data_IF_861967783780
#
_entry.id   IF_861967783780
#
_cell.length_a   1.000
_cell.length_b   1.000
_cell.length_c   1.000
_cell.angle_alpha   90.00
_cell.angle_beta   90.00
_cell.angle_gamma   90.00
#
_symmetry.space_group_name_H-M   'P 1'
#
loop_
_entity.id
_entity.type
_entity.pdbx_description
1 polymer ?
#
# COMPACT_ATOMS: atom_id res chain seq x y z
N UNK A 1 20.23 3.76 2.60
CA UNK A 1 19.00 3.82 3.64
C UNK A 1 17.90 4.46 2.34
N UNK A 2 16.86 3.84 2.31
CA UNK A 2 15.40 4.31 1.64
C UNK A 2 14.99 5.49 2.90
N UNK A 3 14.93 7.31 2.11
CA UNK A 3 13.95 7.91 2.81
C UNK A 3 12.71 8.26 1.94
N UNK A 4 11.69 8.13 2.67
CA UNK A 4 10.38 8.97 1.92
C UNK A 4 10.11 10.01 2.85
N UNK A 5 9.57 11.15 1.81
CA UNK A 5 9.32 12.38 2.10
C UNK A 5 7.94 12.62 2.51
N UNK A 6 7.34 13.56 2.95
CA UNK A 6 6.14 14.33 3.39
C UNK A 6 4.88 13.72 2.23
N UNK A 7 4.40 13.08 1.96
CA UNK A 7 2.89 13.60 0.62
C UNK A 7 2.69 14.62 0.33
N UNK A 8 2.68 15.20 -0.72
CA UNK A 8 1.67 16.50 -1.21
C UNK A 8 0.68 15.90 -2.55
N UNK A 9 -0.97 16.60 -2.30
CA UNK A 9 -1.54 16.51 -3.25
C UNK A 9 -1.34 17.59 -4.30
N UNK A 10 -1.52 17.41 -5.50
CA UNK A 10 -1.26 18.52 -6.67
C UNK A 10 -2.55 18.22 -7.76
N UNK A 11 -3.33 19.01 -7.27
CA UNK A 11 -4.67 19.30 -8.28
C UNK A 11 -4.00 19.94 -10.00
N UNK A 12 -4.35 18.86 -10.87
CA UNK A 12 -4.43 19.88 -11.88
C UNK A 12 -5.45 19.33 -12.92
N UNK A 13 -5.88 19.92 -13.72
CA UNK A 13 -7.29 19.78 -14.74
C UNK A 13 -7.76 18.95 -14.73
N UNK A 14 -7.52 17.57 -14.85
CA UNK A 14 -7.80 16.34 -15.27
C UNK A 14 -7.47 15.00 -14.07
N UNK A 15 -7.23 15.85 -13.12
CA UNK A 15 -6.50 14.47 -11.85
C UNK A 15 -6.19 15.45 -10.75
N UNK A 16 -6.56 14.43 -9.66
CA UNK A 16 -5.67 14.83 -8.45
C UNK A 16 -4.28 14.12 -8.36
N UNK A 17 -3.30 14.71 -8.24
CA UNK A 17 -2.06 13.55 -7.85
C UNK A 17 -1.57 13.51 -6.01
N UNK A 18 -1.55 12.44 -5.25
CA UNK A 18 -0.77 12.34 -4.29
C UNK A 18 0.68 11.91 -4.92
N UNK A 19 1.84 12.48 -4.43
CA UNK A 19 3.13 12.29 -4.85
C UNK A 19 3.64 12.41 -3.41
N UNK A 20 4.78 11.66 -3.53
CA UNK A 20 6.05 11.78 -2.27
C UNK A 20 7.83 11.76 -3.08
N UNK A 21 8.43 12.53 -2.54
CA UNK A 21 9.67 12.28 -3.29
C UNK A 21 10.33 11.29 -2.33
N UNK A 22 11.75 10.44 -2.92
CA UNK A 22 11.97 9.69 -2.32
C UNK A 22 13.69 9.92 -2.51
N UNK A 23 14.37 8.74 -1.79
CA UNK A 23 16.07 8.83 -2.08
C UNK A 23 16.68 7.58 -1.57
N UNK A 24 17.27 7.09 -2.35
CA UNK A 24 18.20 6.19 -1.94
C UNK A 24 19.22 5.92 -2.86
N UNK A 25 20.36 6.10 -2.10
CA UNK A 25 21.29 5.67 -2.26
C UNK A 25 21.88 7.57 -3.41
N UNK A 26 22.03 7.35 -4.77
CA UNK A 26 22.33 8.02 -5.57
C UNK A 26 21.04 8.44 -6.33
N UNK A 27 20.00 7.46 -6.18
CA UNK A 27 18.78 7.99 -6.58
C UNK A 27 17.63 8.67 -6.00
N UNK A 28 17.20 10.15 -6.92
CA UNK A 28 16.43 10.62 -6.23
C UNK A 28 15.04 11.04 -7.18
N UNK A 29 14.48 10.50 -6.78
CA UNK A 29 12.97 10.65 -7.51
C UNK A 29 11.58 11.10 -6.77
N UNK A 30 10.48 10.73 -7.65
CA UNK A 30 9.15 11.58 -7.06
C UNK A 30 8.19 10.06 -7.49
N UNK A 31 7.73 8.94 -6.75
CA UNK A 31 6.50 8.20 -6.68
C UNK A 31 5.15 9.41 -6.55
N UNK A 32 3.71 8.95 -7.43
CA UNK A 32 3.08 9.35 -7.30
C UNK A 32 1.98 8.47 -8.17
N UNK A 33 0.84 8.56 -7.57
CA UNK A 33 -0.79 7.98 -7.69
C UNK A 33 -1.85 8.97 -7.99
N UNK A 34 -2.81 8.63 -8.71
CA UNK A 34 -3.59 9.84 -9.68
C UNK A 34 -4.50 8.97 -9.95
N UNK A 35 -6.08 9.95 -9.72
CA UNK A 35 -7.24 9.70 -9.93
C UNK A 35 -8.17 11.07 -10.38
N UNK A 36 -9.55 10.58 -10.67
CA UNK A 36 -10.22 12.06 -11.18
C UNK A 36 -10.50 12.73 -10.03
N UNK A 37 -10.41 13.97 -10.38
CA UNK A 37 -10.79 15.06 -9.63
C UNK A 37 -12.20 14.61 -9.03
N UNK A 38 -13.01 14.03 -8.93
CA UNK A 38 -14.21 13.15 -8.41
C UNK A 38 -13.49 12.72 -7.17
N UNK A 39 -12.58 11.77 -6.91
CA UNK A 39 -12.10 11.49 -6.20
C UNK A 39 -10.95 11.74 -5.30
N UNK A 40 -10.66 12.66 -5.95
CA UNK A 40 -9.24 13.51 -5.28
C UNK A 40 -9.42 13.87 -3.72
N UNK A 41 -10.44 13.75 -3.17
CA UNK A 41 -10.68 14.08 -1.69
C UNK A 41 -10.59 12.85 -0.91
N UNK A 42 -10.55 11.47 -0.98
CA UNK A 42 -10.11 10.20 -0.86
C UNK A 42 -7.94 9.93 -1.20
N UNK A 43 -7.86 11.07 -1.46
CA UNK A 43 -6.17 10.44 -1.23
C UNK A 43 -5.55 11.35 0.23
N UNK A 44 -5.46 9.89 0.64
CA UNK A 44 -4.66 10.57 2.29
C UNK A 44 -3.07 10.71 2.07
N UNK A 45 -2.98 12.07 2.09
CA UNK A 45 -1.73 12.80 2.34
C UNK A 45 -0.83 12.97 3.50
N UNK A 46 -2.03 12.77 5.18
CA UNK A 46 -1.72 13.03 6.33
C UNK A 46 -0.85 11.87 6.32
N UNK A 47 -0.63 10.76 5.77
CA UNK A 47 0.21 9.20 5.75
C UNK A 47 0.95 8.98 5.09
N UNK A 48 2.16 8.13 5.49
CA UNK A 48 2.91 7.88 4.60
C UNK A 48 2.82 6.87 4.04
N UNK A 49 1.73 5.87 4.19
CA UNK A 49 0.96 4.59 4.35
C UNK A 49 1.17 3.98 2.78
N UNK A 50 0.90 5.08 2.01
CA UNK A 50 0.89 4.50 0.40
C UNK A 50 2.37 4.06 -0.47
N UNK A 51 3.04 5.13 -0.10
CA UNK A 51 4.58 4.91 -0.16
C UNK A 51 5.58 4.19 0.04
N UNK A 52 4.78 3.55 1.44
CA UNK A 52 5.61 2.75 1.96
C UNK A 52 5.29 1.56 1.80
N UNK A 53 3.97 1.05 1.39
CA UNK A 53 3.35 -0.39 0.77
C UNK A 53 4.16 -0.38 -0.84
N UNK A 54 4.12 1.11 -1.70
CA UNK A 54 4.57 0.71 -2.64
C UNK A 54 6.07 0.90 -2.69
N UNK A 55 6.81 0.98 -1.95
CA UNK A 55 8.59 0.95 -1.49
C UNK A 55 9.05 0.00 -1.05
N UNK A 56 7.87 -0.65 -0.11
CA UNK A 56 8.89 -1.90 0.54
C UNK A 56 9.41 -3.00 -0.20
N UNK A 57 9.14 -3.50 -0.95
CA UNK A 57 10.00 -4.31 -2.23
C UNK A 57 10.98 -4.03 -2.86
N UNK A 58 11.02 -2.97 -3.23
CA UNK A 58 12.30 -2.04 -3.41
C UNK A 58 13.29 -2.14 -2.26
N UNK A 59 12.81 -1.67 -1.28
CA UNK A 59 13.89 -1.43 0.02
C UNK A 59 14.37 -2.76 0.46
N UNK A 60 13.32 -3.72 0.29
CA UNK A 60 13.90 -5.31 0.52
C UNK A 60 14.90 -5.68 -0.30
N UNK A 61 14.78 -5.67 -1.54
CA UNK A 61 15.27 -6.43 -2.33
C UNK A 61 16.61 -6.05 -2.72
N UNK A 62 16.85 -4.40 -2.08
CA UNK A 62 18.11 -3.91 -1.81
C UNK A 62 18.95 -3.82 -0.49
N UNK A 63 18.31 -4.70 0.46
CA UNK A 63 18.47 -4.55 1.93
C UNK A 63 18.53 -3.17 2.45
N UNK A 64 17.74 -2.07 1.97
CA UNK A 64 17.86 -0.58 2.51
C UNK A 64 17.07 -0.07 3.64
N UNK A 65 16.80 -0.42 4.72
CA UNK A 65 16.48 0.42 5.98
C UNK A 65 15.45 1.44 5.32
N UNK A 66 13.89 1.79 5.37
CA UNK A 66 13.14 2.59 5.20
C UNK A 66 12.80 3.75 6.20
N UNK A 67 13.23 4.95 5.97
CA UNK A 67 12.80 5.76 6.76
C UNK A 67 11.76 7.06 6.14
N UNK A 68 10.88 6.76 6.84
CA UNK A 68 9.59 7.72 5.99
C UNK A 68 9.05 8.80 7.30
N UNK A 69 9.41 9.88 6.54
CA UNK A 69 8.98 11.43 7.16
C UNK A 69 7.50 11.86 7.39
N UNK A 70 6.86 10.96 6.99
CA UNK A 70 5.52 11.27 7.65
C UNK A 70 4.86 10.48 8.42
N UNK A 71 3.86 10.75 8.95
CA UNK A 71 3.35 9.52 10.04
C UNK A 71 3.10 7.86 9.78
N UNK A 72 3.19 6.81 10.25
CA UNK A 72 2.56 5.69 9.77
C UNK A 72 1.29 5.43 10.17
N UNK A 73 0.11 4.53 10.12
CA UNK A 73 -0.40 3.71 10.31
C UNK A 73 0.48 2.55 11.55
N UNK A 74 -0.29 3.00 12.90
CA UNK A 74 -0.12 1.69 14.09
C UNK A 74 -0.33 0.44 13.52
N UNK A 75 -1.48 -0.12 12.68
CA UNK A 75 -1.85 -0.97 11.89
C UNK A 75 -0.85 -1.55 10.98
N UNK A 76 -0.59 -0.84 10.04
CA UNK A 76 0.31 -1.01 8.89
C UNK A 76 1.93 -1.13 9.63
N UNK A 77 2.19 -0.77 10.47
CA UNK A 77 3.23 -0.42 10.96
C UNK A 77 3.31 -2.12 11.16
N UNK A 78 2.14 -2.29 13.03
CA UNK A 78 2.64 -3.90 13.31
C UNK A 78 2.68 -4.89 11.92
N UNK A 79 1.52 -4.78 10.97
CA UNK A 79 1.64 -5.88 10.05
C UNK A 79 2.58 -5.92 9.18
N UNK A 80 3.47 -5.07 8.91
CA UNK A 80 4.81 -5.06 8.15
C UNK A 80 5.45 -5.70 9.07
N UNK A 81 6.06 -5.24 10.25
CA UNK A 81 6.99 -5.42 10.66
C UNK A 81 7.10 -6.71 11.53
N UNK A 82 5.89 -7.25 11.90
CA UNK A 82 5.49 -8.47 12.43
C UNK A 82 5.30 -9.51 11.72
N UNK A 83 4.82 -8.96 10.48
CA UNK A 83 4.49 -10.21 9.82
C UNK A 83 4.93 -10.09 8.03
N UNK A 84 4.91 -9.20 7.43
CA UNK A 84 4.79 -9.36 6.12
C UNK A 84 6.61 -8.93 5.60
N UNK A 85 7.27 -8.35 6.17
CA UNK A 85 8.61 -8.54 5.42
C UNK A 85 9.74 -9.43 6.14
N UNK A 86 9.45 -10.21 7.24
CA UNK A 86 10.04 -11.70 7.84
C UNK A 86 9.40 -12.51 6.55
N UNK A 87 8.21 -12.38 6.91
CA UNK A 87 7.74 -14.02 5.70
C UNK A 87 7.85 -13.61 4.21
N UNK A 88 8.59 -12.79 3.66
CA UNK A 88 8.74 -11.93 2.33
C UNK A 88 10.53 -12.63 2.28
N UNK A 89 11.62 -11.89 3.49
CA UNK A 89 12.79 -11.89 3.48
C UNK A 89 13.23 -13.70 3.34
N UNK A 90 12.01 -14.16 4.49
CA UNK A 90 12.31 -15.94 4.81
C UNK A 90 12.05 -16.42 3.46
N UNK A 91 10.92 -16.30 2.61
CA UNK A 91 10.61 -17.29 0.90
C UNK A 91 11.04 -16.45 -0.09
N UNK A 92 12.04 -15.75 -0.26
CA UNK A 92 12.29 -15.19 -1.34
C UNK A 92 13.53 -14.72 -1.13
N UNK A 93 14.88 -15.58 -2.32
CA UNK A 93 16.17 -15.37 -2.24
C UNK A 93 16.56 -13.83 -2.49
N UNK A 94 17.27 -13.29 -2.24
CA UNK A 94 17.67 -11.31 -2.08
C UNK A 94 16.63 -10.36 -2.08
N UNK A 95 15.98 -11.29 -1.07
CA UNK A 95 14.90 -10.02 -0.22
C UNK A 95 15.82 -10.14 1.36
N UNK A 96 15.78 -8.96 1.54
CA UNK A 96 16.45 -8.53 2.98
C UNK A 96 15.49 -8.32 3.99
N UNK A 97 15.74 -8.80 4.72
CA UNK A 97 15.02 -8.16 6.58
C UNK A 97 15.31 -6.63 6.63
N UNK A 98 14.54 -5.50 6.80
CA UNK A 98 14.83 -4.31 6.73
C UNK A 98 14.05 -3.82 7.97
N UNK A 99 14.50 -2.71 8.49
CA UNK A 99 13.74 -1.81 9.72
C UNK A 99 13.11 -0.65 8.76
N UNK A 100 11.85 -0.35 9.46
CA UNK A 100 11.09 0.65 8.87
C UNK A 100 10.89 1.68 10.29
N UNK A 101 11.13 2.77 10.05
CA UNK A 101 11.72 3.93 10.72
C UNK A 101 10.65 5.36 10.40
N UNK A 102 10.02 5.84 11.36
CA UNK A 102 9.31 6.78 11.25
C UNK A 102 7.83 7.39 12.33
N UNK A 103 7.77 8.34 12.44
CA UNK A 103 6.42 8.55 13.50
C UNK A 103 5.39 7.31 13.33
N UNK A 104 4.78 6.84 14.55
CA UNK A 104 3.47 6.53 14.50
C UNK A 104 2.50 6.88 15.29
N UNK A 105 1.37 6.42 13.86
CA UNK A 105 0.20 7.61 14.04
C UNK A 105 -0.94 6.23 14.17
N UNK A 106 -2.12 6.35 15.54
CA UNK A 106 -2.98 5.79 15.94
C UNK A 106 -4.73 5.85 15.77
N UNK A 107 -4.56 7.60 15.38
CA UNK A 107 -5.45 7.92 14.84
C UNK A 107 -6.62 7.56 14.18
N UNK A 108 -7.77 7.52 13.61
CA UNK A 108 -8.77 7.67 12.82
C UNK A 108 -8.49 8.86 11.94
N UNK A 109 -8.35 8.98 10.80
CA UNK A 109 -8.48 9.53 9.73
C UNK A 109 -10.18 9.63 9.36
N UNK A 110 -10.34 10.75 8.49
CA UNK A 110 -11.65 11.29 8.40
C UNK A 110 -12.22 10.68 7.09
N UNK A 111 -13.08 10.26 6.77
CA UNK A 111 -13.94 9.27 6.09
C UNK A 111 -14.75 9.56 5.38
N UNK A 112 -15.87 9.15 4.15
CA UNK A 112 -17.52 9.23 4.01
C UNK A 112 -17.38 7.98 4.44
N UNK A 113 -17.56 7.03 5.14
CA UNK A 113 -17.86 5.88 5.18
C UNK A 113 -18.12 4.78 4.65
N UNK A 114 -17.27 4.59 3.48
CA UNK A 114 -17.54 3.75 2.51
C UNK A 114 -17.06 2.38 2.80
N UNK A 115 -17.42 1.34 2.98
CA UNK A 115 -16.97 -0.20 3.39
C UNK A 115 -16.76 -0.51 1.50
N UNK A 116 -15.21 -0.43 1.37
CA UNK A 116 -14.92 -1.28 0.16
C UNK A 116 -14.02 -2.56 0.34
N UNK A 117 -13.74 -3.50 -0.42
CA UNK A 117 -13.22 -4.75 0.25
C UNK A 117 -12.39 -5.12 -1.52
N UNK A 118 -11.37 -5.84 -1.97
CA UNK A 118 -10.94 -6.35 -2.99
C UNK A 118 -11.34 -7.37 -3.53
N UNK A 119 -11.71 -7.56 -4.70
CA UNK A 119 -12.32 -8.63 -5.55
C UNK A 119 -11.19 -9.00 -6.33
N UNK A 120 -11.13 -10.10 -5.87
CA UNK A 120 -10.01 -11.15 -7.18
C UNK A 120 -10.11 -12.45 -7.73
N UNK A 121 -11.77 -12.29 -7.58
CA UNK A 121 -13.03 -12.84 -8.08
C UNK A 121 -12.30 -14.95 -7.91
N UNK A 122 -11.91 -14.96 -6.79
CA UNK A 122 -11.12 -16.30 -6.27
C UNK A 122 -12.38 -16.35 -5.07
N UNK A 123 -12.79 -17.58 -4.50
CA UNK A 123 -13.86 -18.20 -3.97
C UNK A 123 -13.80 -17.49 -2.36
N UNK A 124 -12.46 -17.08 -1.75
CA UNK A 124 -12.54 -16.29 -0.89
C UNK A 124 -13.13 -14.78 -0.75
N UNK A 125 -13.07 -14.21 -1.80
CA UNK A 125 -13.46 -12.85 -2.57
C UNK A 125 -15.08 -12.59 -2.53
N UNK A 126 -16.05 -13.89 -3.08
CA UNK A 126 -16.78 -14.17 -3.17
C UNK A 126 -17.90 -14.25 -2.34
N UNK A 127 -17.05 -15.39 -1.24
CA UNK A 127 -17.68 -15.36 0.03
C UNK A 127 -17.73 -14.16 1.24
N UNK A 128 -16.86 -13.16 0.90
CA UNK A 128 -16.73 -11.81 1.45
C UNK A 128 -17.82 -11.37 0.72
N UNK A 129 -17.91 -11.19 -0.59
CA UNK A 129 -19.30 -10.39 -0.99
C UNK A 129 -20.83 -10.65 -0.82
N UNK A 130 -20.86 -12.08 -0.82
CA UNK A 130 -22.27 -12.80 -0.51
C UNK A 130 -22.46 -12.31 1.09
N UNK A 131 -21.43 -12.53 1.72
CA UNK A 131 -21.53 -12.30 4.10
C UNK A 131 -21.85 -10.42 3.75
N UNK A 132 -21.16 -9.54 3.03
CA UNK A 132 -21.57 -8.50 3.41
C UNK A 132 -22.21 -7.34 2.46
N UNK A 133 -23.09 -8.58 1.96
CA UNK A 133 -24.35 -8.29 0.57
C UNK A 133 -25.68 -8.73 1.56
N UNK A 134 -25.62 -9.59 2.01
CA UNK A 134 -26.52 -10.36 3.14
C UNK A 134 -27.49 -9.28 3.59
N UNK A 135 -28.56 -10.06 3.92
CA UNK A 135 -29.57 -8.75 4.92
C UNK A 135 -29.49 -8.85 6.29
N UNK A 136 -28.54 -9.82 6.45
CA UNK A 136 -28.32 -10.24 8.13
C UNK A 136 -26.84 -9.05 8.84
N UNK A 137 -25.97 -8.76 7.68
CA UNK A 137 -25.15 -8.02 7.86
C UNK A 137 -25.52 -6.86 8.47
N UNK A 138 -24.69 -6.02 9.63
CA UNK A 138 -24.54 -5.05 10.35
C UNK A 138 -24.87 -3.95 9.26
N UNK A 139 -25.34 -2.30 9.02
CA UNK A 139 -25.37 -1.85 8.40
C UNK A 139 -23.99 -0.97 7.55
N UNK A 140 -23.02 -0.75 8.64
CA UNK A 140 -21.78 -0.20 9.10
C UNK A 140 -20.49 -0.91 8.46
N UNK A 141 -21.26 -2.33 8.14
CA UNK A 141 -20.61 -3.71 7.42
C UNK A 141 -20.63 -3.61 5.75
N UNK A 142 -21.83 -3.37 5.53
CA UNK A 142 -22.39 -3.45 4.49
C UNK A 142 -20.99 -2.94 3.13
N UNK A 143 -20.99 -4.06 2.01
CA UNK A 143 -20.08 -3.29 1.19
C UNK A 143 -20.90 -2.37 -0.09
N UNK A 144 -20.20 -1.12 -0.11
CA UNK A 144 -20.60 0.16 -0.99
C UNK A 144 -19.11 0.06 -1.98
N UNK A 145 -18.65 -0.59 -2.07
CA UNK A 145 -17.57 -0.61 -2.92
C UNK A 145 -16.52 -2.07 -3.45
N UNK A 146 -15.98 -1.74 -4.21
CA UNK A 146 -15.60 -3.17 -4.87
C UNK A 146 -14.27 -2.84 -5.61
N UNK A 147 -12.72 -2.74 -5.40
CA UNK A 147 -11.24 -2.64 -6.35
C UNK A 147 -11.56 -4.23 -6.81
N UNK A 148 -10.91 -3.62 -8.03
CA UNK A 148 -11.23 -4.72 -9.17
C UNK A 148 -9.42 -3.83 -9.98
N UNK A 149 -8.59 -5.23 -9.44
CA UNK A 149 -7.16 -5.10 -10.35
C UNK A 149 -6.81 -6.08 -11.11
N UNK A 150 -6.57 -5.43 -12.10
CA UNK A 150 -5.85 -6.37 -13.34
C UNK A 150 -4.78 -6.08 -12.88
N UNK A 151 -3.99 -6.65 -11.90
CA UNK A 151 -2.18 -6.76 -11.65
C UNK A 151 -1.59 -8.13 -12.43
N UNK A 152 -0.73 -7.76 -13.29
CA UNK A 152 -0.10 -8.69 -13.42
C UNK A 152 0.50 -9.86 -12.32
N UNK A 153 0.18 -11.05 -12.16
CA UNK A 153 0.95 -11.81 -11.72
C UNK A 153 2.31 -11.87 -11.77
N UNK A 154 3.46 -11.31 -10.17
CA UNK A 154 5.00 -11.32 -10.68
C UNK A 154 5.17 -13.02 -10.89
N UNK A 155 4.78 -13.74 -11.75
CA UNK A 155 5.46 -14.92 -11.99
C UNK A 155 7.05 -14.30 -12.44
N UNK A 156 7.96 -14.36 -11.67
CA UNK A 156 9.33 -14.32 -11.60
C UNK A 156 9.32 -16.07 -12.62
N UNK A 157 10.05 -16.24 -14.07
CA UNK A 157 10.02 -17.13 -14.60
C UNK A 157 11.51 -17.35 -13.90
N UNK A 158 11.89 -19.01 -13.60
CA UNK A 158 12.91 -19.45 -13.04
C UNK A 158 14.04 -18.52 -14.43
N UNK A 159 14.97 -18.99 -14.19
CA UNK A 159 16.09 -18.09 -14.68
C UNK A 159 16.42 -19.43 -15.50
N UNK A 160 16.71 -19.58 -16.54
CA UNK A 160 16.93 -20.92 -17.56
C UNK A 160 18.39 -21.32 -16.99
N UNK A 161 19.62 -20.65 -15.79
CA UNK A 161 20.79 -21.46 -16.20
C UNK A 161 20.46 -22.59 -14.89
N UNK A 162 19.51 -23.19 -14.14
CA UNK A 162 19.09 -24.46 -14.08
C UNK A 162 19.09 -25.72 -14.29
N UNK A 163 19.31 -25.71 -15.64
CA UNK A 163 19.19 -27.16 -16.30
C UNK A 163 20.34 -27.50 -17.06
#
# INVERSE_FOLDING_TARGET
MLTIHQPEIIERENETVLQAKFECGNTKDILWFSTTNEFGSYLCHERGDAFLVAMLLYAMKRGEDIHILAPISARLYYTLTKHLVKVIADMFPGYHQIQIIGDIDSGNLDNAGGVGTGLSCGIDSFCTVIEHTDESCPSDYKLTHLTFFNVCLLYTSPSPRDR
#
